data_IF_473923188596
#
_entry.id   IF_473923188596
#
_cell.length_a   1.000
_cell.length_b   1.000
_cell.length_c   1.000
_cell.angle_alpha   90.00
_cell.angle_beta   90.00
_cell.angle_gamma   90.00
#
_symmetry.space_group_name_H-M   'P 1'
#
loop_
_entity.id
_entity.type
_entity.pdbx_description
1 polymer ?
#
# COMPACT_ATOMS: atom_id res chain seq x y z
N UNK A 1 -48.28 36.17 90.31
CA UNK A 1 -48.38 35.01 89.14
C UNK A 1 -47.72 34.67 88.12
N UNK A 2 -46.42 33.68 88.06
CA UNK A 2 -45.50 33.40 87.18
C UNK A 2 -46.05 32.69 86.19
N UNK A 3 -45.69 32.78 85.47
CA UNK A 3 -45.67 31.25 84.71
C UNK A 3 -44.10 31.26 83.90
N UNK A 4 -43.84 30.19 84.02
CA UNK A 4 -42.20 29.32 83.54
C UNK A 4 -41.98 29.61 82.26
N UNK A 5 -40.66 29.94 82.44
CA UNK A 5 -39.81 29.88 81.03
C UNK A 5 -38.98 28.66 80.80
N UNK A 6 -39.63 27.58 79.59
CA UNK A 6 -38.76 26.44 79.57
C UNK A 6 -37.69 26.76 78.53
N UNK A 7 -36.42 26.36 78.88
CA UNK A 7 -35.23 26.92 77.80
C UNK A 7 -35.05 25.27 77.18
N UNK A 8 -35.37 25.28 76.20
CA UNK A 8 -35.20 24.62 75.17
C UNK A 8 -33.94 24.32 74.51
N UNK A 9 -32.59 23.34 74.48
CA UNK A 9 -31.43 23.11 74.67
C UNK A 9 -31.25 22.51 72.89
N UNK A 10 -30.91 23.60 72.21
CA UNK A 10 -30.82 23.05 70.61
C UNK A 10 -29.56 22.10 70.54
N UNK A 11 -29.14 20.68 70.63
CA UNK A 11 -28.29 20.09 70.35
C UNK A 11 -27.58 19.80 68.78
N UNK A 12 -26.96 20.82 68.85
CA UNK A 12 -26.51 21.05 66.63
C UNK A 12 -25.77 19.50 66.68
N UNK A 13 -25.98 18.49 65.92
CA UNK A 13 -25.27 17.53 65.11
C UNK A 13 -24.71 17.79 64.13
N UNK A 14 -23.59 18.07 64.06
CA UNK A 14 -22.29 18.91 63.00
C UNK A 14 -22.58 17.14 62.28
N UNK A 15 -22.67 16.76 61.35
CA UNK A 15 -22.52 15.52 60.29
C UNK A 15 -21.51 16.38 59.21
N UNK A 16 -20.14 15.48 59.59
CA UNK A 16 -19.47 16.05 58.87
C UNK A 16 -19.52 14.78 57.54
N UNK A 17 -19.88 15.38 56.68
CA UNK A 17 -19.91 14.75 55.30
C UNK A 17 -18.37 14.32 54.47
N UNK A 18 -17.95 13.24 55.13
CA UNK A 18 -16.55 12.75 54.08
C UNK A 18 -16.80 12.77 52.77
N UNK A 19 -16.28 13.65 51.83
CA UNK A 19 -16.85 13.78 50.47
C UNK A 19 -15.07 12.80 50.17
N UNK A 20 -15.78 11.45 50.04
CA UNK A 20 -14.61 10.56 49.47
C UNK A 20 -14.74 10.64 47.74
N UNK A 21 -13.28 11.67 47.21
CA UNK A 21 -13.07 12.02 45.97
C UNK A 21 -13.08 10.58 45.53
N UNK A 22 -13.51 9.57 44.65
CA UNK A 22 -13.23 8.52 43.95
C UNK A 22 -12.73 9.24 42.44
N UNK A 23 -10.84 9.42 42.79
CA UNK A 23 -10.54 9.27 41.91
C UNK A 23 -10.57 8.27 40.83
N UNK A 24 -10.97 8.13 39.69
CA UNK A 24 -11.43 7.45 38.46
C UNK A 24 -10.18 7.71 37.75
N UNK A 25 -9.28 6.89 38.07
CA UNK A 25 -8.13 6.92 37.23
C UNK A 25 -9.12 6.28 35.64
N UNK A 26 -8.71 7.67 34.98
CA UNK A 26 -8.91 7.08 33.47
C UNK A 26 -7.83 6.41 33.34
N UNK A 27 -7.83 4.91 32.74
CA UNK A 27 -7.18 3.92 32.25
C UNK A 27 -6.80 5.05 30.82
N UNK A 28 -5.61 5.24 30.70
CA UNK A 28 -5.45 6.03 29.38
C UNK A 28 -5.18 4.85 28.41
N UNK A 29 -6.53 4.82 27.53
CA UNK A 29 -6.38 4.22 26.35
C UNK A 29 -5.30 3.66 25.60
N UNK A 30 -4.17 2.71 25.51
CA UNK A 30 -2.98 2.25 24.86
C UNK A 30 -3.41 2.67 23.08
N UNK A 31 -2.77 3.70 22.63
CA UNK A 31 -3.13 3.63 21.17
C UNK A 31 -1.91 2.77 20.36
N UNK A 32 -2.60 1.96 19.51
CA UNK A 32 -1.50 1.35 18.63
C UNK A 32 -1.47 1.69 17.04
N UNK A 33 -0.67 1.89 16.82
CA UNK A 33 -0.63 2.72 15.40
C UNK A 33 -0.01 1.69 14.60
N UNK A 34 -0.59 1.15 13.40
CA UNK A 34 -0.23 0.74 12.42
C UNK A 34 1.23 1.25 11.96
N UNK A 35 2.44 0.19 11.55
CA UNK A 35 3.90 0.62 11.30
C UNK A 35 4.40 0.13 10.11
N UNK A 36 5.13 0.32 8.79
CA UNK A 36 5.59 -1.01 7.63
C UNK A 36 6.26 -1.85 8.00
N UNK A 37 6.93 -2.44 7.12
CA UNK A 37 7.68 -3.80 7.73
C UNK A 37 9.36 -2.96 8.42
N UNK A 38 10.02 -3.39 9.36
CA UNK A 38 11.08 -2.95 10.06
C UNK A 38 10.88 -1.48 10.57
N UNK A 39 9.41 -1.55 11.08
CA UNK A 39 8.81 -0.27 12.03
C UNK A 39 9.26 1.32 10.89
N UNK A 40 9.23 0.88 10.01
CA UNK A 40 8.84 2.01 9.10
C UNK A 40 7.15 3.03 9.04
N UNK A 41 7.23 4.33 8.92
CA UNK A 41 6.19 5.00 8.74
C UNK A 41 5.76 4.73 7.38
N UNK A 42 6.49 4.92 6.24
CA UNK A 42 5.92 4.61 5.02
C UNK A 42 6.73 3.60 4.26
N UNK A 43 5.68 3.31 3.16
CA UNK A 43 5.88 2.22 1.99
C UNK A 43 6.15 3.10 0.32
N UNK A 44 6.90 2.81 -0.21
CA UNK A 44 6.85 3.09 -2.03
C UNK A 44 6.90 1.84 -2.55
N UNK A 45 5.93 1.72 -3.29
CA UNK A 45 5.63 1.25 -4.53
C UNK A 45 5.79 1.32 -5.73
N UNK A 46 6.76 0.58 -6.67
CA UNK A 46 6.57 1.21 -8.02
C UNK A 46 5.93 -0.26 -8.99
N UNK A 47 5.43 0.27 -9.70
CA UNK A 47 3.95 -0.49 -10.68
C UNK A 47 4.16 -0.15 -11.94
N UNK A 48 4.29 -1.39 -13.05
CA UNK A 48 4.61 -1.04 -14.18
C UNK A 48 4.22 -1.79 -14.92
N UNK A 49 3.80 -1.66 -16.63
CA UNK A 49 3.27 -1.88 -16.95
C UNK A 49 3.83 -2.74 -18.37
N UNK A 50 2.76 -3.86 -19.26
CA UNK A 50 2.90 -4.29 -20.25
C UNK A 50 4.12 -4.69 -20.66
N UNK A 51 5.31 -4.80 -20.15
CA UNK A 51 6.21 -5.88 -20.22
C UNK A 51 7.52 -5.62 -21.25
N UNK A 52 7.46 -4.25 -21.63
CA UNK A 52 8.53 -4.02 -22.53
C UNK A 52 9.97 -4.23 -22.47
N UNK A 53 10.83 -4.13 -23.43
CA UNK A 53 12.23 -4.63 -23.66
C UNK A 53 13.05 -3.64 -22.45
N UNK A 54 12.37 -2.24 -22.05
CA UNK A 54 13.01 -1.48 -21.24
C UNK A 54 12.88 -1.58 -20.22
N UNK A 55 12.41 -2.64 -19.72
CA UNK A 55 11.87 -3.41 -18.26
C UNK A 55 13.34 -3.95 -17.84
N UNK A 56 14.19 -4.06 -18.27
CA UNK A 56 14.99 -4.13 -17.79
C UNK A 56 16.46 -3.38 -17.66
N UNK A 57 15.91 -2.08 -18.00
CA UNK A 57 16.86 -1.19 -17.59
C UNK A 57 16.45 -0.74 -16.29
N UNK A 58 15.10 -0.81 -16.16
CA UNK A 58 14.32 -0.59 -14.63
C UNK A 58 14.73 -0.96 -13.55
N UNK A 59 14.37 -2.35 -14.49
CA UNK A 59 15.01 -3.72 -12.99
C UNK A 59 16.32 -3.44 -12.27
N UNK A 60 17.31 -3.14 -13.44
CA UNK A 60 18.49 -2.68 -13.47
C UNK A 60 18.67 -1.70 -12.52
N UNK A 61 17.98 -0.54 -12.45
CA UNK A 61 17.58 0.65 -11.68
C UNK A 61 17.43 0.87 -10.48
N UNK A 62 15.86 -0.20 -10.24
CA UNK A 62 15.61 -0.27 -8.87
C UNK A 62 16.04 -1.61 -8.06
N UNK A 63 16.98 -2.41 -8.94
CA UNK A 63 18.16 -3.40 -7.81
C UNK A 63 19.46 -2.48 -7.63
N UNK A 64 19.82 -1.70 -8.35
CA UNK A 64 20.77 -0.47 -7.78
C UNK A 64 20.33 0.08 -6.59
N UNK A 65 18.99 0.69 -6.40
CA UNK A 65 18.80 1.30 -5.15
C UNK A 65 18.08 0.44 -4.31
N UNK A 66 18.28 -1.30 -4.49
CA UNK A 66 17.82 -1.91 -3.62
C UNK A 66 15.76 -1.82 -2.89
N UNK A 67 15.46 -1.55 -4.37
CA UNK A 67 14.20 -1.05 -4.61
C UNK A 67 13.24 -2.27 -4.95
N UNK A 68 12.23 -2.39 -4.55
CA UNK A 68 11.27 -3.39 -5.45
C UNK A 68 10.18 -2.66 -6.51
N UNK A 69 9.62 -3.61 -7.70
CA UNK A 69 8.55 -3.18 -8.51
C UNK A 69 7.89 -3.58 -8.53
N UNK A 70 6.65 -4.30 -9.25
CA UNK A 70 5.50 -5.17 -9.43
C UNK A 70 5.55 -4.74 -10.94
N UNK A 71 5.61 -5.49 -11.91
CA UNK A 71 5.00 -5.72 -13.19
C UNK A 71 4.18 -6.53 -13.96
N UNK A 72 3.16 -5.91 -14.27
CA UNK A 72 2.05 -6.40 -14.92
C UNK A 72 2.44 -6.51 -16.30
N UNK A 73 2.47 -7.79 -16.92
CA UNK A 73 3.07 -8.71 -17.80
C UNK A 73 1.50 -8.98 -18.71
N UNK A 74 1.49 -8.91 -20.41
CA UNK A 74 0.85 -9.77 -20.89
C UNK A 74 1.13 -10.18 -21.77
N UNK A 75 1.28 -11.78 -21.19
CA UNK A 75 1.85 -12.82 -21.46
C UNK A 75 1.65 -13.28 -23.19
N UNK A 76 0.62 -12.45 -23.72
CA UNK A 76 0.70 -13.04 -25.51
C UNK A 76 1.83 -12.02 -26.18
N UNK A 77 1.85 -10.83 -25.74
CA UNK A 77 3.02 -10.09 -25.95
C UNK A 77 4.55 -10.33 -25.87
N UNK A 78 4.68 -11.32 -24.95
CA UNK A 78 6.21 -11.42 -24.37
C UNK A 78 6.48 -12.56 -25.85
N UNK A 79 7.60 -12.04 -26.46
CA UNK A 79 8.51 -12.92 -27.75
C UNK A 79 8.10 -11.67 -28.44
N UNK A 80 7.18 -11.15 -28.77
CA UNK A 80 7.07 -10.27 -29.56
C UNK A 80 8.21 -8.90 -30.00
N UNK A 81 8.27 -8.03 -30.85
CA UNK A 81 9.13 -6.82 -30.86
C UNK A 81 8.88 -6.15 -29.76
N UNK A 82 9.81 -5.62 -29.49
CA UNK A 82 9.95 -4.50 -28.46
C UNK A 82 9.34 -5.12 -26.99
N UNK A 83 9.18 -7.09 -27.01
CA UNK A 83 8.75 -6.60 -25.55
C UNK A 83 9.66 -7.66 -25.22
N UNK A 84 9.52 -8.42 -23.54
CA UNK A 84 10.66 -9.29 -22.98
C UNK A 84 10.63 -10.82 -23.43
N UNK A 85 11.75 -11.60 -23.50
CA UNK A 85 11.72 -12.67 -23.88
C UNK A 85 11.38 -13.80 -22.54
N UNK A 86 10.40 -14.78 -23.10
CA UNK A 86 9.34 -15.95 -21.94
C UNK A 86 10.74 -16.02 -21.17
N UNK A 87 11.80 -16.54 -21.54
CA UNK A 87 13.17 -17.20 -20.76
C UNK A 87 13.42 -16.35 -19.90
N UNK A 88 13.99 -15.21 -20.14
CA UNK A 88 14.04 -14.44 -19.07
C UNK A 88 13.30 -13.89 -17.98
N UNK A 89 11.94 -14.20 -18.02
CA UNK A 89 11.06 -13.35 -16.75
C UNK A 89 11.53 -13.85 -15.25
N UNK A 90 11.84 -15.14 -15.55
CA UNK A 90 12.03 -15.79 -14.38
C UNK A 90 13.22 -15.48 -13.43
N UNK A 91 14.42 -15.15 -14.56
CA UNK A 91 15.70 -14.84 -13.45
C UNK A 91 15.91 -13.09 -13.49
N UNK A 92 14.80 -12.29 -14.37
CA UNK A 92 14.76 -10.64 -14.42
C UNK A 92 14.15 -10.20 -13.39
N UNK A 93 12.84 -10.62 -13.36
CA UNK A 93 12.06 -9.92 -11.83
C UNK A 93 12.50 -11.29 -10.84
N UNK A 94 13.44 -11.46 -10.40
CA UNK A 94 14.01 -12.27 -9.10
C UNK A 94 14.02 -11.23 -8.16
N UNK A 95 12.90 -11.06 -7.10
CA UNK A 95 13.05 -10.26 -6.19
C UNK A 95 12.19 -9.12 -6.26
N UNK A 96 11.37 -9.44 -7.48
CA UNK A 96 10.26 -8.50 -8.07
C UNK A 96 9.48 -8.92 -7.83
N UNK A 97 8.20 -8.72 -8.18
CA UNK A 97 6.35 -9.18 -8.81
C UNK A 97 6.31 -9.65 -10.25
N UNK A 98 6.03 -10.35 -10.51
CA UNK A 98 5.14 -10.33 -11.63
C UNK A 98 3.72 -10.26 -11.33
N UNK A 99 3.01 -9.72 -11.94
CA UNK A 99 1.73 -9.54 -12.17
C UNK A 99 0.64 -9.22 -13.67
N UNK A 100 -0.55 -9.79 -13.84
CA UNK A 100 -1.40 -9.97 -14.57
C UNK A 100 -1.64 -8.25 -15.53
N UNK A 101 -1.60 -8.65 -16.37
CA UNK A 101 -2.01 -7.21 -17.50
C UNK A 101 -2.88 -7.43 -18.32
N UNK A 102 -3.63 -8.91 -18.39
CA UNK A 102 -4.22 -9.34 -19.57
C UNK A 102 -3.36 -10.15 -20.69
N UNK A 103 -4.04 -11.02 -21.80
CA UNK A 103 -3.13 -11.92 -22.22
C UNK A 103 -2.81 -10.81 -23.49
N UNK A 104 -3.78 -10.06 -23.70
CA UNK A 104 -3.94 -9.69 -24.78
C UNK A 104 -4.07 -7.94 -25.22
N UNK A 105 -4.29 -7.66 -23.88
CA UNK A 105 -4.74 -6.24 -23.46
C UNK A 105 -5.78 -5.38 -24.05
N UNK A 106 -7.05 -5.60 -24.14
CA UNK A 106 -8.24 -5.35 -24.33
C UNK A 106 -8.60 -4.47 -23.47
N UNK A 107 -9.48 -3.66 -23.43
CA UNK A 107 -10.53 -3.01 -22.92
C UNK A 107 -12.00 -3.86 -22.42
N UNK A 108 -11.23 -4.28 -20.99
CA UNK A 108 -12.26 -5.63 -20.17
C UNK A 108 -13.52 -5.48 -19.98
N UNK A 109 -14.14 -3.91 -19.85
CA UNK A 109 -15.63 -4.13 -19.37
C UNK A 109 -16.29 -3.95 -20.92
N UNK A 110 -15.70 -4.21 -21.75
CA UNK A 110 -16.52 -4.47 -22.97
C UNK A 110 -16.86 -5.96 -23.96
N UNK A 111 -16.23 -6.80 -23.19
CA UNK A 111 -16.13 -8.33 -23.40
C UNK A 111 -17.29 -8.74 -23.04
N UNK A 112 -17.14 -10.37 -23.26
CA UNK A 112 -17.77 -10.94 -22.41
C UNK A 112 -17.15 -11.39 -21.40
N UNK A 113 -18.55 -12.15 -20.53
CA UNK A 113 -17.48 -13.10 -19.04
C UNK A 113 -16.48 -14.02 -19.39
N UNK A 114 -17.02 -14.68 -20.26
CA UNK A 114 -15.82 -15.56 -20.84
C UNK A 114 -14.92 -15.35 -21.45
N UNK A 115 -14.75 -14.68 -21.84
CA UNK A 115 -13.61 -13.83 -22.76
C UNK A 115 -12.96 -12.87 -21.79
N UNK A 116 -13.47 -11.98 -20.17
CA UNK A 116 -12.80 -11.39 -19.95
C UNK A 116 -11.79 -12.66 -18.68
N UNK A 117 -12.40 -14.02 -18.33
CA UNK A 117 -12.28 -14.62 -17.71
C UNK A 117 -10.43 -15.68 -18.51
N UNK A 118 -11.18 -15.44 -19.84
CA UNK A 118 -9.82 -16.19 -20.35
C UNK A 118 -8.48 -14.55 -20.33
N UNK A 119 -8.96 -13.58 -20.90
CA UNK A 119 -8.02 -12.60 -20.73
C UNK A 119 -6.95 -12.65 -19.17
N UNK A 120 -7.90 -12.19 -18.02
CA UNK A 120 -7.19 -12.42 -16.95
C UNK A 120 -6.30 -14.04 -15.95
N UNK A 121 -7.85 -14.64 -16.51
CA UNK A 121 -7.40 -16.25 -15.39
C UNK A 121 -5.84 -17.01 -16.69
N UNK A 122 -6.16 -16.64 -17.53
CA UNK A 122 -5.31 -17.41 -18.41
C UNK A 122 -4.05 -16.70 -18.68
N UNK A 123 -4.10 -15.10 -18.29
CA UNK A 123 -2.64 -14.31 -18.48
C UNK A 123 -2.43 -15.27 -17.12
N UNK A 124 -2.62 -14.75 -16.05
CA UNK A 124 -2.24 -15.59 -14.54
C UNK A 124 -1.43 -16.74 -14.47
N UNK A 125 -2.33 -17.91 -15.15
CA UNK A 125 -1.84 -19.58 -15.29
C UNK A 125 -0.40 -19.03 -16.39
N UNK A 126 -0.46 -18.56 -17.53
CA UNK A 126 0.92 -18.56 -18.51
C UNK A 126 1.91 -17.81 -17.52
N UNK A 127 2.05 -16.49 -17.27
CA UNK A 127 2.76 -16.16 -16.33
C UNK A 127 3.19 -16.91 -14.85
N UNK A 128 2.32 -17.35 -13.72
CA UNK A 128 2.99 -18.18 -12.86
C UNK A 128 4.01 -19.42 -13.49
N UNK A 129 3.41 -19.83 -14.89
CA UNK A 129 4.43 -21.09 -15.39
C UNK A 129 5.69 -20.57 -15.75
N UNK A 130 6.02 -19.19 -16.27
CA UNK A 130 6.51 -18.33 -17.03
C UNK A 130 7.61 -17.56 -15.89
N UNK A 131 7.22 -17.25 -14.52
CA UNK A 131 7.96 -16.29 -13.84
C UNK A 131 8.38 -17.81 -12.56
N UNK A 132 7.40 -18.74 -12.50
CA UNK A 132 7.99 -19.60 -11.08
C UNK A 132 7.75 -19.27 -9.76
N UNK A 133 6.36 -18.34 -10.00
CA UNK A 133 5.94 -17.59 -8.88
C UNK A 133 4.56 -17.32 -8.75
N UNK A 134 4.07 -17.82 -7.79
CA UNK A 134 2.50 -17.31 -7.31
C UNK A 134 1.85 -15.53 -8.24
N UNK A 135 1.19 -15.51 -8.44
CA UNK A 135 0.52 -14.61 -9.31
C UNK A 135 -0.86 -13.83 -8.97
N UNK A 136 -0.99 -12.72 -7.79
CA UNK A 136 -1.96 -12.65 -7.17
C UNK A 136 -2.55 -11.62 -7.51
N UNK A 137 -1.95 -10.91 -8.23
CA UNK A 137 -2.33 -9.26 -8.62
C UNK A 137 -2.42 -8.93 -10.17
N UNK A 138 -3.07 -7.65 -10.46
CA UNK A 138 -3.97 -7.34 -12.09
C UNK A 138 -3.49 -6.00 -11.81
N UNK A 139 -3.20 -5.18 -13.34
CA UNK A 139 -3.67 -3.96 -13.47
C UNK A 139 -4.82 -3.93 -14.80
N UNK A 140 -5.84 -3.35 -14.52
CA UNK A 140 -7.02 -3.02 -15.50
C UNK A 140 -6.18 -2.53 -16.81
N UNK A 141 -5.80 -3.12 -18.35
CA UNK A 141 -5.50 -2.49 -19.29
C UNK A 141 -6.58 -1.54 -19.58
N UNK A 142 -5.83 -0.15 -19.75
CA UNK A 142 -6.69 1.11 -19.77
C UNK A 142 -7.03 2.04 -18.66
N UNK A 143 -7.29 1.26 -17.69
CA UNK A 143 -7.84 1.89 -16.00
C UNK A 143 -9.50 0.76 -16.38
N UNK A 144 -9.60 0.32 -17.63
CA UNK A 144 -10.71 -0.15 -18.09
C UNK A 144 -11.69 -1.64 -17.00
N UNK A 145 -12.22 -1.19 -16.55
CA UNK A 145 -13.20 -1.94 -15.48
C UNK A 145 -15.03 -1.37 -15.51
N UNK A 146 -15.23 -2.59 -14.93
CA UNK A 146 -16.60 -2.56 -14.06
C UNK A 146 -16.86 -3.55 -13.22
N UNK A 147 -18.09 -3.52 -12.61
CA UNK A 147 -18.39 -4.04 -11.38
C UNK A 147 -17.79 -6.13 -11.90
N UNK A 148 -18.73 -6.48 -12.89
CA UNK A 148 -18.90 -7.44 -13.37
C UNK A 148 -16.93 -8.33 -13.85
N UNK A 149 -16.52 -7.25 -14.34
CA UNK A 149 -14.64 -7.22 -14.42
C UNK A 149 -14.08 -7.46 -13.12
N UNK A 150 -14.57 -6.65 -12.29
CA UNK A 150 -13.77 -6.56 -10.93
C UNK A 150 -14.45 -8.37 -10.39
N UNK A 151 -15.70 -8.90 -10.26
CA UNK A 151 -15.95 -9.61 -9.45
C UNK A 151 -15.19 -11.15 -10.50
N UNK A 152 -15.26 -10.97 -11.66
CA UNK A 152 -14.35 -12.37 -12.52
C UNK A 152 -12.89 -12.36 -11.79
N UNK A 153 -11.90 -10.56 -11.96
CA UNK A 153 -10.96 -10.83 -11.59
C UNK A 153 -10.79 -11.34 -10.12
N UNK A 154 -11.45 -11.55 -8.96
CA UNK A 154 -11.48 -11.95 -7.44
C UNK A 154 -11.80 -13.45 -7.89
N UNK A 155 -12.55 -13.71 -9.07
CA UNK A 155 -12.99 -15.28 -9.06
C UNK A 155 -11.68 -15.61 -9.77
N UNK A 156 -10.76 -15.32 -10.74
CA UNK A 156 -9.37 -15.61 -10.84
C UNK A 156 -8.74 -15.74 -9.48
N UNK A 157 -8.89 -15.36 -8.66
CA UNK A 157 -7.73 -15.20 -7.45
C UNK A 157 -7.11 -13.74 -7.67
N UNK A 158 -7.21 -13.01 -7.76
CA UNK A 158 -6.68 -11.93 -7.54
C UNK A 158 -7.12 -11.43 -6.46
N UNK A 159 -5.74 -11.01 -5.76
CA UNK A 159 -5.94 -9.94 -4.18
C UNK A 159 -6.03 -8.35 -4.43
N UNK A 160 -5.49 -7.74 -5.49
CA UNK A 160 -5.50 -6.60 -5.80
C UNK A 160 -5.65 -6.35 -7.60
N UNK A 161 -6.27 -5.16 -7.97
CA UNK A 161 -6.22 -4.95 -9.11
C UNK A 161 -5.94 -3.11 -8.98
N UNK A 162 -5.30 -2.50 -9.88
CA UNK A 162 -4.70 -1.57 -10.28
C UNK A 162 -5.47 -0.60 -11.28
N UNK A 163 -5.51 0.42 -10.98
CA UNK A 163 -6.69 1.57 -11.66
C UNK A 163 -5.88 2.40 -12.33
N UNK A 164 -6.29 3.39 -13.13
CA UNK A 164 -5.18 4.87 -13.70
C UNK A 164 -5.64 6.00 -12.76
N UNK A 165 -7.01 5.92 -11.75
CA UNK A 165 -7.56 7.09 -11.33
C UNK A 165 -5.88 7.49 -9.98
N UNK A 166 -5.97 8.58 -9.98
CA UNK A 166 -4.44 8.97 -9.23
C UNK A 166 -5.32 9.67 -8.01
N UNK A 167 -4.76 9.40 -6.49
CA UNK A 167 -5.02 9.93 -5.48
C UNK A 167 -4.21 11.28 -5.39
N UNK A 168 -3.29 11.39 -5.70
CA UNK A 168 -2.33 13.07 -5.81
C UNK A 168 -2.32 12.84 -4.10
N UNK A 169 -2.44 11.61 -3.06
CA UNK A 169 -1.75 11.80 -2.11
C UNK A 169 -1.47 10.17 -1.38
N UNK A 170 -1.53 9.99 -0.20
CA UNK A 170 -0.85 8.69 0.33
C UNK A 170 -1.44 8.17 1.26
N UNK A 171 -2.65 7.90 0.85
CA UNK A 171 -3.56 7.02 1.61
C UNK A 171 -3.33 5.86 1.18
N UNK A 172 -3.73 4.56 2.47
CA UNK A 172 -3.76 3.04 1.96
C UNK A 172 -4.81 2.99 1.08
N UNK A 173 -5.09 2.18 0.56
CA UNK A 173 -5.89 1.37 -0.44
C UNK A 173 -7.29 1.13 0.49
N UNK A 174 -8.60 1.41 -0.29
CA UNK A 174 -9.86 1.18 0.75
C UNK A 174 -10.46 -0.14 0.02
N UNK A 175 -10.05 -0.02 -1.44
CA UNK A 175 -10.44 -1.51 -2.45
C UNK A 175 -9.35 -2.10 -2.52
N UNK A 176 -8.98 -3.43 -2.61
CA UNK A 176 -7.33 -3.45 -3.09
C UNK A 176 -7.47 -3.93 -4.84
N UNK A 177 -8.99 -4.09 -4.89
CA UNK A 177 -9.71 -4.37 -6.69
C UNK A 177 -9.99 -3.14 -7.44
N UNK A 178 -9.79 -2.52 -6.45
CA UNK A 178 -10.02 -0.75 -7.32
C UNK A 178 -8.87 -0.01 -6.70
N UNK A 179 -7.45 -0.51 -6.72
CA UNK A 179 -6.45 0.56 -6.28
C UNK A 179 -5.80 1.08 -6.86
N UNK A 180 -6.32 2.92 -6.52
CA UNK A 180 -6.05 3.84 -6.79
C UNK A 180 -4.46 4.37 -6.75
N UNK A 181 -3.60 4.58 -7.58
CA UNK A 181 -2.02 4.92 -7.40
C UNK A 181 -1.72 6.54 -6.49
N UNK A 182 -1.34 6.46 -6.52
CA UNK A 182 -0.78 8.31 -5.69
C UNK A 182 -0.82 9.23 -6.89
N UNK A 183 0.27 8.09 -7.84
CA UNK A 183 0.05 9.43 -9.15
C UNK A 183 1.20 8.27 -10.50
N UNK A 184 0.90 9.05 -11.23
CA UNK A 184 1.84 8.56 -12.61
C UNK A 184 3.47 8.62 -12.33
N UNK A 185 4.75 8.22 -13.29
CA UNK A 185 5.89 8.31 -13.17
C UNK A 185 6.11 9.59 -13.48
N UNK A 186 5.85 10.41 -14.40
CA UNK A 186 5.92 11.79 -15.05
C UNK A 186 4.31 12.33 -15.38
N UNK A 187 3.27 12.12 -14.62
CA UNK A 187 2.00 12.88 -14.68
C UNK A 187 1.41 12.15 -15.53
N UNK A 188 0.37 13.18 -16.07
CA UNK A 188 -0.70 12.62 -17.26
C UNK A 188 -0.22 13.14 -18.62
N UNK A 189 1.09 13.72 -18.48
CA UNK A 189 1.70 14.03 -20.04
C UNK A 189 1.53 12.92 -21.74
N UNK A 190 1.30 11.16 -20.93
CA UNK A 190 1.37 10.34 -21.90
C UNK A 190 0.18 10.68 -22.58
N UNK A 191 -0.94 11.02 -22.22
CA UNK A 191 -2.44 11.04 -22.42
C UNK A 191 -2.83 12.48 -23.23
N UNK A 192 -2.16 13.59 -22.66
CA UNK A 192 -2.45 14.76 -22.88
C UNK A 192 -1.78 14.88 -24.28
N UNK A 193 -1.75 16.10 -25.10
CA UNK A 193 -0.78 16.60 -26.20
C UNK A 193 0.49 16.74 -25.19
N UNK A 194 1.33 16.36 -26.05
CA UNK A 194 3.02 16.04 -25.52
C UNK A 194 3.33 17.37 -26.28
N UNK A 195 3.40 18.28 -25.66
CA UNK A 195 4.80 19.38 -25.58
C UNK A 195 5.34 19.48 -24.59
N UNK A 196 6.70 19.99 -24.38
CA UNK A 196 7.68 20.48 -23.82
C UNK A 196 6.96 21.03 -22.08
N UNK A 197 6.35 21.87 -22.06
CA UNK A 197 5.48 22.61 -21.05
C UNK A 197 4.71 21.71 -20.09
N UNK A 198 3.70 20.91 -21.04
CA UNK A 198 3.40 19.69 -20.39
C UNK A 198 4.20 18.72 -19.30
N UNK A 199 5.34 18.09 -20.27
CA UNK A 199 6.20 17.48 -19.53
C UNK A 199 6.95 17.76 -18.59
N UNK A 200 7.25 19.31 -18.17
CA UNK A 200 7.82 19.75 -17.06
C UNK A 200 7.16 20.43 -16.02
N UNK A 201 5.84 20.62 -16.26
CA UNK A 201 4.74 20.16 -15.01
C UNK A 201 4.35 19.13 -14.60
N UNK A 202 4.56 17.95 -15.29
CA UNK A 202 4.34 16.96 -14.95
C UNK A 202 5.33 16.41 -14.07
N UNK A 203 6.70 16.85 -14.73
CA UNK A 203 7.85 16.15 -14.02
C UNK A 203 7.57 16.84 -12.34
N UNK A 204 7.43 18.26 -12.40
CA UNK A 204 7.28 18.87 -11.28
C UNK A 204 6.81 18.38 -10.49
N UNK A 205 5.30 18.37 -10.73
CA UNK A 205 4.62 17.78 -9.92
C UNK A 205 4.38 16.00 -9.06
N UNK A 206 6.06 15.34 -9.90
CA UNK A 206 6.18 14.06 -9.65
C UNK A 206 7.19 14.13 -8.77
N UNK A 207 7.79 15.10 -8.88
CA UNK A 207 9.04 15.51 -8.05
C UNK A 207 8.26 16.25 -6.53
N UNK A 208 7.01 16.78 -6.36
CA UNK A 208 6.79 17.72 -5.49
C UNK A 208 6.25 16.29 -4.99
N UNK A 209 5.32 15.63 -5.19
CA UNK A 209 4.80 14.49 -4.75
C UNK A 209 5.86 13.38 -3.87
N UNK A 210 7.08 12.84 -4.43
CA UNK A 210 7.91 12.75 -3.84
C UNK A 210 8.52 13.21 -2.61
N UNK A 211 8.92 14.57 -2.80
CA UNK A 211 8.85 15.67 -1.66
C UNK A 211 8.08 15.46 -0.51
N UNK A 212 6.66 15.61 -0.84
CA UNK A 212 6.20 15.51 0.39
C UNK A 212 5.91 14.18 0.85
N UNK A 213 5.70 13.05 0.13
CA UNK A 213 5.68 11.80 0.99
C UNK A 213 6.99 11.65 1.57
N UNK A 214 8.12 12.27 1.47
CA UNK A 214 9.47 11.82 2.09
C UNK A 214 9.13 13.03 3.41
N UNK A 215 8.72 13.80 4.27
CA UNK A 215 8.57 15.15 4.57
C UNK A 215 7.74 14.68 5.15
N UNK A 216 6.25 13.54 5.13
CA UNK A 216 5.30 13.31 5.65
C UNK A 216 5.55 12.53 7.27
N UNK A 217 4.67 13.01 8.25
CA UNK A 217 5.44 12.54 9.24
C UNK A 217 3.97 11.27 9.99
N UNK A 218 3.11 11.37 8.88
CA UNK A 218 1.65 10.10 8.86
C UNK A 218 2.67 8.79 8.40
N UNK A 219 1.98 7.91 8.52
CA UNK A 219 1.73 6.18 7.71
C UNK A 219 1.10 6.85 6.45
N UNK A 220 2.21 6.70 5.69
CA UNK A 220 2.23 6.58 4.29
C UNK A 220 2.69 5.94 3.17
N UNK A 221 1.72 5.61 2.37
CA UNK A 221 2.07 4.36 1.01
C UNK A 221 1.92 5.33 -0.16
N UNK A 222 3.21 5.62 -1.14
CA UNK A 222 3.34 5.99 -2.17
C UNK A 222 3.69 5.24 -3.29
N UNK A 223 1.95 4.63 -4.14
CA UNK A 223 2.11 4.19 -5.24
C UNK A 223 2.41 5.35 -6.43
N UNK A 224 3.55 4.46 -7.06
CA UNK A 224 3.62 5.43 -8.77
C UNK A 224 3.15 4.51 -9.73
N UNK A 225 3.34 4.87 -10.33
CA UNK A 225 2.76 4.00 -12.01
C UNK A 225 3.25 4.14 -13.10
N UNK A 226 3.50 3.69 -14.09
CA UNK A 226 3.45 4.00 -15.80
C UNK A 226 4.01 2.81 -16.46
N UNK A 227 5.00 3.05 -17.72
CA UNK A 227 5.46 2.22 -18.20
C UNK A 227 6.97 2.50 -18.72
N UNK A 228 7.92 1.39 -18.31
CA UNK A 228 8.88 1.96 -18.69
C UNK A 228 9.45 1.86 -20.03
N UNK A 229 8.57 1.85 -21.41
CA UNK A 229 8.60 2.91 -22.42
C UNK A 229 8.79 3.85 -22.62
N UNK A 230 8.09 4.59 -21.34
CA UNK A 230 7.79 6.22 -21.79
C UNK A 230 8.62 7.00 -21.50
N UNK A 231 9.74 6.56 -21.41
CA UNK A 231 11.32 7.12 -20.97
C UNK A 231 12.16 6.69 -22.34
N UNK A 232 11.39 5.56 -23.19
CA UNK A 232 12.46 5.20 -24.13
C UNK A 232 13.67 5.53 -24.19
N UNK A 233 14.63 5.66 -25.40
CA UNK A 233 15.78 6.10 -25.34
C UNK A 233 16.43 7.30 -24.51
N UNK A 234 15.53 8.12 -23.93
CA UNK A 234 16.11 9.28 -22.95
C UNK A 234 16.17 8.83 -21.83
N UNK A 235 17.70 9.52 -22.04
CA UNK A 235 18.76 9.08 -20.73
C UNK A 235 18.31 10.45 -19.63
N UNK A 236 17.67 11.39 -20.39
CA UNK A 236 16.91 12.41 -19.28
C UNK A 236 15.95 12.18 -18.58
N UNK A 237 14.91 11.05 -18.84
CA UNK A 237 13.89 10.40 -18.47
C UNK A 237 14.37 9.34 -17.35
N UNK A 238 15.06 8.59 -17.85
CA UNK A 238 15.43 7.64 -16.70
C UNK A 238 16.21 8.16 -16.10
N UNK A 239 17.11 9.11 -15.79
CA UNK A 239 17.85 10.04 -14.75
C UNK A 239 16.99 10.68 -14.27
N UNK A 240 16.06 11.50 -14.45
CA UNK A 240 14.93 12.05 -13.69
C UNK A 240 13.91 10.69 -12.35
N UNK A 241 13.74 9.63 -13.27
CA UNK A 241 13.52 8.49 -12.69
C UNK A 241 14.27 7.99 -11.62
N UNK A 242 15.54 7.82 -11.85
CA UNK A 242 16.56 7.76 -10.75
C UNK A 242 16.94 8.13 -9.94
N UNK A 243 16.78 9.56 -9.98
CA UNK A 243 16.72 10.95 -9.36
C UNK A 243 15.62 10.47 -8.14
N UNK A 244 14.42 10.20 -8.19
CA UNK A 244 13.55 9.83 -7.20
C UNK A 244 13.74 8.41 -6.54
N UNK A 245 13.99 7.69 -7.48
CA UNK A 245 14.34 6.08 -6.48
C UNK A 245 15.55 6.68 -5.55
N UNK A 246 16.56 7.27 -6.17
CA UNK A 246 17.59 7.70 -5.01
C UNK A 246 17.12 8.59 -3.10
N UNK A 247 16.24 9.24 -3.57
CA UNK A 247 15.50 10.10 -2.74
C UNK A 247 14.98 9.28 -1.97
N UNK A 248 14.18 8.13 -2.46
CA UNK A 248 13.60 6.85 -1.79
C UNK A 248 14.72 6.05 -0.84
N UNK A 249 15.36 5.40 -1.53
CA UNK A 249 16.15 4.32 -0.82
C UNK A 249 16.97 5.01 0.12
N UNK A 250 17.40 6.49 -0.39
CA UNK A 250 18.18 7.21 1.39
C UNK A 250 17.79 7.40 2.11
N UNK A 251 15.79 7.45 2.27
CA UNK A 251 15.19 7.93 3.84
C UNK A 251 15.29 6.46 4.62
N UNK A 252 15.38 6.68 5.79
CA UNK A 252 15.67 5.76 6.21
C UNK A 252 13.66 5.08 7.00
N UNK A 253 12.83 6.44 6.69
CA UNK A 253 11.73 5.89 7.44
C UNK A 253 10.53 4.88 6.44
N UNK A 254 11.31 5.21 4.91
CA UNK A 254 10.93 4.32 3.65
C UNK A 254 11.31 3.00 3.82
N UNK A 255 10.80 2.02 3.52
CA UNK A 255 10.12 0.62 2.99
C UNK A 255 9.81 0.85 1.53
N UNK A 256 10.43 -0.45 0.88
CA UNK A 256 10.12 -0.48 -0.53
C UNK A 256 9.57 -2.24 -0.61
N UNK A 257 7.61 -1.73 -1.12
CA UNK A 257 7.05 -2.84 -1.00
C UNK A 257 7.06 -3.39 -2.44
N UNK A 258 6.34 -4.53 -3.07
CA UNK A 258 5.52 -4.99 -3.90
C UNK A 258 4.02 -4.40 -3.65
N UNK A 259 3.11 -4.67 -4.72
CA UNK A 259 1.79 -4.08 -4.65
C UNK A 259 1.15 -5.53 -3.31
N UNK A 260 1.97 -6.73 -4.01
CA UNK A 260 1.12 -8.34 -2.92
C UNK A 260 1.85 -7.64 -1.48
N UNK A 261 3.15 -7.93 -1.50
CA UNK A 261 3.61 -7.45 -0.16
C UNK A 261 2.75 -5.94 0.82
N UNK A 262 2.25 -5.51 -0.04
CA UNK A 262 1.01 -4.49 0.91
C UNK A 262 0.38 -5.15 1.25
N UNK A 263 -0.33 -5.78 0.39
CA UNK A 263 -1.78 -6.88 0.27
C UNK A 263 -1.76 -6.95 1.97
N UNK A 264 -0.60 -8.20 1.67
CA UNK A 264 -0.48 -9.24 2.63
C UNK A 264 -0.28 -8.74 3.82
N UNK A 265 0.71 -7.58 4.24
CA UNK A 265 0.94 -6.78 5.22
C UNK A 265 0.03 -6.35 5.90
N UNK A 266 -1.31 -5.22 4.84
CA UNK A 266 -2.29 -4.64 5.51
C UNK A 266 -3.69 -5.81 6.03
N UNK A 267 -3.59 -6.91 5.13
CA UNK A 267 -4.27 -8.15 5.85
C UNK A 267 -3.56 -8.38 6.78
N UNK A 268 -2.63 -8.84 7.23
CA UNK A 268 -1.90 -9.25 8.40
C UNK A 268 -2.31 -8.11 9.72
N UNK A 269 -2.16 -7.04 9.56
CA UNK A 269 -2.60 -6.05 10.39
C UNK A 269 -4.36 -5.96 10.85
N UNK A 270 -4.96 -6.22 9.96
CA UNK A 270 -6.43 -6.11 9.98
C UNK A 270 -6.84 -7.27 10.92
N UNK A 271 -5.84 -8.24 10.70
CA UNK A 271 -6.13 -9.72 11.40
C UNK A 271 -5.52 -9.45 13.04
N UNK A 272 -4.99 -8.41 13.59
CA UNK A 272 -4.53 -8.37 15.22
C UNK A 272 -5.58 -8.04 15.77
N UNK A 273 -5.64 -9.14 16.89
CA UNK A 273 -6.30 -9.26 18.10
C UNK A 273 -5.77 -8.79 19.25
N UNK A 274 -6.37 -7.41 19.98
CA UNK A 274 -6.13 -7.08 20.85
C UNK A 274 -7.08 -7.15 22.08
N UNK A 275 -6.43 -7.30 23.33
CA UNK A 275 -7.16 -8.01 24.39
C UNK A 275 -6.89 -6.76 25.18
N UNK A 276 -7.99 -6.55 26.05
CA UNK A 276 -7.78 -5.07 26.72
C UNK A 276 -7.36 -5.85 28.45
N UNK A 277 -7.96 -6.81 28.34
CA UNK A 277 -7.96 -7.20 29.98
C UNK A 277 -6.59 -8.13 30.14
N UNK A 278 -6.04 -8.81 28.90
CA UNK A 278 -5.00 -9.04 28.98
C UNK A 278 -3.36 -8.36 28.49
N UNK A 279 -3.73 -7.24 28.28
CA UNK A 279 -3.22 -5.98 27.86
C UNK A 279 -2.07 -6.47 26.76
N UNK A 280 -2.72 -6.93 25.76
CA UNK A 280 -1.96 -7.56 24.61
C UNK A 280 -2.26 -7.46 23.75
N UNK A 281 -1.58 -7.52 22.71
CA UNK A 281 -1.81 -7.95 21.17
C UNK A 281 -1.14 -9.26 20.50
N UNK A 282 -2.60 -10.34 20.05
CA UNK A 282 -2.10 -11.38 19.27
C UNK A 282 -2.27 -11.37 17.71
N UNK A 283 -1.65 -11.90 16.82
CA UNK A 283 -1.30 -11.80 15.51
C UNK A 283 -1.52 -13.15 14.89
N UNK A 284 -2.66 -13.82 14.93
CA UNK A 284 -2.76 -14.65 14.12
C UNK A 284 -2.52 -15.16 12.65
N UNK A 285 -1.66 -14.02 12.01
CA UNK A 285 -1.23 -14.34 10.61
C UNK A 285 0.02 -15.09 10.49
N UNK A 286 0.52 -14.87 9.34
CA UNK A 286 1.61 -15.59 8.86
C UNK A 286 2.85 -14.69 8.44
N UNK A 287 2.54 -13.49 8.32
CA UNK A 287 3.28 -12.48 8.29
C UNK A 287 3.75 -11.39 9.91
N UNK A 288 5.01 -11.01 9.67
CA UNK A 288 5.44 -10.18 11.00
C UNK A 288 5.09 -8.55 10.79
N UNK A 289 4.33 -8.49 11.73
CA UNK A 289 3.46 -7.22 12.07
C UNK A 289 4.48 -5.96 12.69
N UNK A 290 4.56 -4.57 12.31
CA UNK A 290 5.27 -3.71 13.21
C UNK A 290 3.91 -3.13 13.40
N UNK A 291 3.73 -2.47 15.12
CA UNK A 291 3.13 -1.09 15.51
C UNK A 291 4.17 -0.32 16.03
N UNK A 292 3.21 1.27 16.45
CA UNK A 292 3.47 1.90 16.83
C UNK A 292 2.83 1.81 18.60
N UNK A 293 3.74 1.38 20.11
CA UNK A 293 2.37 1.85 20.78
C UNK A 293 2.87 2.66 21.98
N UNK A 294 2.56 3.82 22.45
CA UNK A 294 2.18 5.38 22.55
C UNK A 294 4.26 5.65 22.06
N UNK A 295 3.85 5.58 20.46
CA UNK A 295 5.61 6.21 20.51
C UNK A 295 6.92 5.23 20.36
N UNK A 296 6.61 4.19 20.83
CA UNK A 296 7.57 2.90 20.93
C UNK A 296 7.14 1.99 19.96
N UNK A 297 7.88 1.79 18.69
CA UNK A 297 7.60 0.25 17.99
C UNK A 297 8.06 -1.01 18.73
N UNK A 298 7.04 -1.64 18.14
CA UNK A 298 7.29 -3.22 18.40
C UNK A 298 7.03 -3.94 17.34
N UNK A 299 7.83 -5.47 17.40
CA UNK A 299 7.52 -5.85 16.33
C UNK A 299 6.39 -7.81 17.24
N UNK A 300 5.69 -7.81 16.50
CA UNK A 300 4.85 -8.70 16.65
C UNK A 300 5.16 -10.40 15.37
N UNK A 301 5.73 -11.12 16.20
CA UNK A 301 6.21 -12.53 15.20
C UNK A 301 5.16 -12.98 14.67
N UNK A 302 4.35 -13.60 13.92
CA UNK A 302 3.60 -14.42 13.08
C UNK A 302 3.17 -15.75 14.61
N UNK A 303 1.91 -15.60 14.70
CA UNK A 303 1.35 -16.44 15.49
C UNK A 303 2.10 -16.31 17.11
N UNK A 304 2.58 -15.35 16.90
CA UNK A 304 2.76 -14.35 18.45
C UNK A 304 1.81 -13.39 19.35
N UNK A 305 2.01 -13.22 20.79
CA UNK A 305 1.47 -11.89 21.44
C UNK A 305 2.59 -11.54 21.92
N UNK A 306 2.53 -9.93 21.76
CA UNK A 306 3.06 -8.96 22.42
C UNK A 306 2.21 -8.35 23.59
N UNK A 307 3.01 -8.30 24.81
CA UNK A 307 2.43 -7.58 26.35
C UNK A 307 2.73 -5.97 25.73
N UNK A 308 1.98 -5.68 25.94
CA UNK A 308 1.13 -3.93 26.03
C UNK A 308 2.01 -3.77 27.37
N UNK A 309 2.87 -2.25 27.12
CA UNK A 309 3.42 -1.81 28.60
C UNK A 309 1.57 -1.54 29.34
N UNK A 310 2.07 -0.96 30.38
CA UNK A 310 1.53 -1.05 31.57
C UNK A 310 1.00 0.42 31.53
#
# INVERSE_FOLDING_TARGET
>A
MNPFKSSLKITVFTFAILFIASLSASAQKTTIKPLFPGGKTKAFVFSTDDGPVHDRRLVALLNKYQLKGTFHLNSNKLNSSNYLQKEEIKNLFKGHEVSVHSMNHPGLSGLLPAEIRSEIFGDKLALEKIAGQSVLGMAYPFGNFNDEVVEIAKASGMEYARIVDETRNFSLPNDFLRWKPSTHQFGKAYYEAKNLENDQKELALFNNLTTDFLRSDTLALYTVWGHSWEMGDSDAKWNDLETCFKQIANSKAVCALTMIEVVDYLQAYKLLQVSETKHSVFNPSTVTVFVSVDGKTYKIRPKSSLKLPK
#
